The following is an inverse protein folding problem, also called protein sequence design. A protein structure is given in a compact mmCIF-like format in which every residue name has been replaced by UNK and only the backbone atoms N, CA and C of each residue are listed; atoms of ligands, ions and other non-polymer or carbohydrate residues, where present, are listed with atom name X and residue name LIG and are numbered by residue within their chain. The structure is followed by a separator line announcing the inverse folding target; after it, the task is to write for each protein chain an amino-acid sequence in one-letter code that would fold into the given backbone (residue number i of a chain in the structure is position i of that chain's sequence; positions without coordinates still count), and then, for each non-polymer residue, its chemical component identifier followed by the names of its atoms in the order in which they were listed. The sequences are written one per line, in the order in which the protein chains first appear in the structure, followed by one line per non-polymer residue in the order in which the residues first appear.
data_IF_856544211481
#
_entry.id   IF_856544211481
#
_cell.length_a   1.000
_cell.length_b   1.000
_cell.length_c   1.000
_cell.angle_alpha   90.00
_cell.angle_beta   90.00
_cell.angle_gamma   90.00
#
_symmetry.space_group_name_H-M   'P 1'
#
loop_
_entity.id
_entity.type
_entity.pdbx_description
1 polymer ?
#
# COMPACT_ATOMS: atom_id res chain seq x y z
N UNK A 1 8.41 -10.53 26.87
CA UNK A 1 8.97 -10.42 25.49
C UNK A 1 7.51 -9.80 24.27
N UNK A 2 7.61 -8.55 24.93
CA UNK A 2 6.49 -7.45 23.92
C UNK A 2 6.84 -6.42 22.96
N UNK A 3 8.03 -6.11 23.30
CA UNK A 3 8.73 -4.89 22.80
C UNK A 3 9.69 -4.87 21.41
N UNK A 4 9.91 -6.43 21.37
CA UNK A 4 10.48 -6.18 19.54
C UNK A 4 9.70 -5.63 18.68
N UNK A 5 8.06 -6.16 18.70
CA UNK A 5 7.14 -6.05 17.63
C UNK A 5 6.87 -4.02 17.36
N UNK A 6 6.58 -3.67 18.49
CA UNK A 6 6.47 -2.00 18.76
C UNK A 6 7.37 -1.11 18.03
N UNK A 7 8.79 -1.74 17.97
CA UNK A 7 10.06 -1.19 17.56
C UNK A 7 10.21 -1.09 15.85
N UNK A 8 9.29 -2.11 15.30
CA UNK A 8 9.42 -2.32 14.33
C UNK A 8 8.41 -1.52 13.00
N UNK A 9 7.24 -0.69 13.81
CA UNK A 9 6.85 -0.13 13.36
C UNK A 9 6.95 1.34 13.10
N UNK A 10 7.91 1.65 14.24
CA UNK A 10 8.27 3.23 14.84
C UNK A 10 9.59 3.29 13.96
N UNK A 11 9.46 3.85 12.96
CA UNK A 11 10.63 4.32 12.29
C UNK A 11 11.45 5.35 12.69
N UNK A 12 12.31 5.32 13.02
CA UNK A 12 12.95 6.57 14.15
C UNK A 12 13.56 7.45 12.82
N UNK A 13 12.85 8.77 12.29
CA UNK A 13 13.76 9.96 11.37
C UNK A 13 14.56 10.68 12.18
N UNK A 14 16.24 10.89 11.92
CA UNK A 14 16.82 11.49 12.25
C UNK A 14 16.12 13.10 12.09
N UNK A 15 15.90 13.07 10.95
CA UNK A 15 15.46 14.47 10.21
C UNK A 15 14.10 15.09 10.21
N UNK A 16 13.45 15.90 10.08
CA UNK A 16 12.20 16.00 9.79
C UNK A 16 12.65 17.18 8.80
N UNK A 17 12.21 17.95 7.92
CA UNK A 17 11.73 18.69 7.04
C UNK A 17 10.13 19.46 7.44
N UNK A 18 10.12 20.87 8.08
CA UNK A 18 8.57 21.03 7.88
C UNK A 18 8.40 22.53 7.10
N UNK A 19 7.84 22.22 6.06
CA UNK A 19 6.75 23.75 5.49
C UNK A 19 6.72 24.81 6.28
N UNK A 20 7.35 26.36 6.15
CA UNK A 20 7.29 27.33 6.99
C UNK A 20 5.70 27.26 7.19
N UNK A 21 4.92 27.70 5.78
CA UNK A 21 3.42 27.81 6.35
C UNK A 21 2.61 26.44 6.89
N UNK A 22 3.02 25.27 6.91
CA UNK A 22 2.76 24.62 8.17
C UNK A 22 2.58 24.00 9.65
N UNK A 23 4.09 25.13 10.20
CA UNK A 23 5.02 24.68 11.45
C UNK A 23 3.54 24.91 12.30
N UNK A 24 2.98 26.00 12.39
CA UNK A 24 1.98 26.06 13.54
C UNK A 24 0.44 25.24 13.57
N UNK A 25 0.45 24.51 12.28
CA UNK A 25 -0.94 23.09 12.28
C UNK A 25 -0.55 22.46 13.69
N UNK A 26 -1.79 22.13 13.70
CA UNK A 26 -1.91 21.04 14.95
C UNK A 26 -1.33 19.84 14.53
N UNK A 27 -1.42 18.90 13.56
CA UNK A 27 -1.06 18.00 13.20
C UNK A 27 0.64 18.09 13.43
N UNK A 28 1.04 18.87 12.59
CA UNK A 28 2.41 19.06 12.85
C UNK A 28 2.88 18.93 14.38
N UNK A 29 2.49 20.01 14.58
CA UNK A 29 2.37 19.76 16.45
C UNK A 29 2.92 18.18 17.23
N UNK A 30 1.73 17.95 16.49
CA UNK A 30 1.08 16.37 17.39
C UNK A 30 2.42 15.25 17.03
N UNK A 31 2.79 15.30 15.48
CA UNK A 31 3.95 14.42 14.54
C UNK A 31 5.52 15.22 15.61
N UNK A 32 5.61 16.19 15.45
CA UNK A 32 6.73 16.35 16.12
C UNK A 32 6.91 16.39 18.02
N UNK A 33 5.89 15.73 18.44
CA UNK A 33 6.06 15.71 19.33
C UNK A 33 6.26 14.13 20.00
N UNK A 34 6.21 12.92 19.02
CA UNK A 34 5.70 12.10 19.03
C UNK A 34 7.54 11.69 18.46
N UNK A 35 8.27 12.55 17.99
CA UNK A 35 9.64 12.54 17.43
C UNK A 35 10.33 13.02 18.25
N UNK A 36 10.52 13.49 19.64
CA UNK A 36 11.55 14.33 20.10
C UNK A 36 12.42 14.52 19.79
N UNK A 37 13.53 13.23 19.50
CA UNK A 37 15.45 13.34 19.30
C UNK A 37 15.10 13.52 17.46
N UNK A 38 14.11 14.21 16.89
CA UNK A 38 14.54 14.15 15.36
C UNK A 38 14.86 15.85 15.20
N UNK A 39 16.05 15.98 14.77
CA UNK A 39 16.53 17.58 13.99
C UNK A 39 14.95 18.37 13.32
N UNK A 40 14.62 19.26 13.60
CA UNK A 40 13.34 19.84 12.50
C UNK A 40 14.51 20.84 12.16
N UNK A 41 14.00 20.90 10.60
CA UNK A 41 14.25 21.64 9.88
C UNK A 41 13.49 22.52 8.77
N UNK A 42 13.49 23.69 8.95
CA UNK A 42 12.44 24.36 8.53
C UNK A 42 12.76 24.79 6.64
N UNK A 43 11.71 25.03 5.83
CA UNK A 43 11.80 24.19 4.27
C UNK A 43 10.75 25.41 3.73
N UNK A 44 11.14 25.94 2.71
CA UNK A 44 9.77 26.81 2.06
C UNK A 44 9.04 25.41 1.25
N UNK A 45 9.42 24.74 0.56
CA UNK A 45 8.35 23.81 -0.02
C UNK A 45 8.85 22.40 -0.24
N UNK A 46 8.55 21.46 -0.05
CA UNK A 46 8.52 19.97 0.18
C UNK A 46 9.56 19.41 -1.20
N UNK A 47 8.97 19.77 -1.91
CA UNK A 47 9.98 19.50 -3.23
C UNK A 47 11.30 19.97 -3.08
N UNK A 48 11.72 21.05 -2.48
CA UNK A 48 13.17 21.28 -2.67
C UNK A 48 14.16 20.35 -1.51
N UNK A 49 13.45 19.31 -1.10
CA UNK A 49 14.20 18.57 -0.39
C UNK A 49 13.77 16.73 -1.18
N UNK A 50 12.87 16.62 -1.68
CA UNK A 50 12.43 15.63 -2.23
C UNK A 50 12.78 15.48 -3.49
N UNK A 51 12.37 16.30 -3.99
CA UNK A 51 12.78 16.47 -5.85
C UNK A 51 14.36 16.74 -6.18
N UNK A 52 15.33 17.02 -5.34
CA UNK A 52 16.80 17.23 -5.47
C UNK A 52 17.35 15.92 -6.09
N UNK A 53 18.57 16.78 -7.03
CA UNK A 53 18.93 15.54 -8.14
C UNK A 53 19.96 14.93 -7.33
N UNK A 54 20.66 13.61 -7.98
CA UNK A 54 21.32 13.44 -7.71
C UNK A 54 21.21 12.25 -6.35
N UNK A 55 19.94 12.00 -5.65
CA UNK A 55 19.89 11.33 -4.76
C UNK A 55 19.99 9.97 -4.85
N UNK A 56 20.23 9.03 -3.71
CA UNK A 56 20.25 8.02 -3.96
C UNK A 56 19.39 7.38 -2.83
N UNK A 57 18.55 6.86 -3.79
CA UNK A 57 17.28 6.14 -2.77
C UNK A 57 17.37 4.81 -2.03
N UNK A 58 18.51 4.09 -2.73
CA UNK A 58 18.86 3.09 -1.83
C UNK A 58 19.88 3.51 -0.24
N UNK A 59 20.71 4.34 -0.28
CA UNK A 59 20.96 5.84 0.82
C UNK A 59 20.14 5.97 1.58
N UNK A 60 19.05 6.35 1.18
CA UNK A 60 17.87 6.98 1.75
C UNK A 60 16.80 5.84 2.38
N UNK A 61 16.81 4.51 1.85
CA UNK A 61 16.08 3.52 2.43
C UNK A 61 16.70 3.44 3.92
N UNK A 62 17.86 3.32 3.91
CA UNK A 62 18.84 3.14 5.37
C UNK A 62 18.45 4.08 6.52
N UNK A 63 18.64 5.27 5.86
CA UNK A 63 17.78 6.76 6.70
C UNK A 63 16.96 7.68 6.49
N UNK A 64 15.50 7.36 6.19
CA UNK A 64 14.54 8.04 5.49
C UNK A 64 14.24 9.22 6.59
N UNK A 65 14.28 10.47 5.50
CA UNK A 65 13.85 11.48 6.32
C UNK A 65 12.23 11.43 6.55
N UNK A 66 11.71 12.20 7.37
CA UNK A 66 9.76 12.97 7.56
C UNK A 66 10.09 14.39 6.79
N UNK A 67 9.25 14.11 5.81
CA UNK A 67 8.35 15.69 4.84
C UNK A 67 7.29 15.74 5.46
N UNK A 68 7.07 17.42 6.58
CA UNK A 68 5.67 17.55 6.43
C UNK A 68 5.65 19.01 5.61
N UNK A 69 4.24 18.82 4.81
CA UNK A 69 4.22 19.73 4.12
C UNK A 69 2.65 19.83 3.76
N UNK A 70 2.20 20.71 3.31
CA UNK A 70 0.75 21.30 2.82
C UNK A 70 0.72 20.82 1.04
N UNK A 71 -0.54 19.74 1.13
CA UNK A 71 -1.10 19.62 -0.24
C UNK A 71 -2.13 20.36 -0.92
N UNK A 72 -1.36 21.15 -1.88
CA UNK A 72 -2.16 22.38 -2.45
C UNK A 72 -2.89 22.54 -3.65
N UNK A 73 -2.93 21.64 -3.95
CA UNK A 73 -3.37 21.01 -5.06
C UNK A 73 -4.67 19.66 -5.16
N UNK A 74 -4.97 19.40 -4.13
CA UNK A 74 -6.03 18.39 -4.32
C UNK A 74 -5.07 16.91 -4.15
N UNK A 75 -5.66 16.14 -3.62
CA UNK A 75 -5.25 14.54 -2.84
C UNK A 75 -6.27 13.35 -3.65
N UNK A 76 -6.80 13.92 -4.69
CA UNK A 76 -8.36 12.92 -4.90
C UNK A 76 -7.74 13.03 -6.60
N UNK A 77 -7.97 11.51 -6.87
CA UNK A 77 -7.19 11.16 -8.16
C UNK A 77 -7.99 10.10 -8.84
N UNK A 78 -8.51 10.52 -10.35
CA UNK A 78 -9.03 8.90 -10.60
C UNK A 78 -8.17 8.21 -10.60
N UNK A 79 -8.59 7.22 -10.54
CA UNK A 79 -8.17 5.58 -10.86
C UNK A 79 -7.91 5.35 -12.47
N UNK A 80 -6.16 5.05 -12.17
CA UNK A 80 -5.95 4.72 -13.35
C UNK A 80 -6.14 3.50 -14.15
N UNK A 81 -6.21 3.12 -15.56
CA UNK A 81 -7.38 2.54 -16.18
C UNK A 81 -6.31 0.80 -15.93
N UNK A 82 -4.97 0.64 -15.25
CA UNK A 82 -4.23 -0.28 -15.59
C UNK A 82 -4.38 -0.80 -13.48
N UNK A 83 -5.26 0.03 -13.26
CA UNK A 83 -5.50 -0.62 -11.79
C UNK A 83 -6.86 -1.04 -11.01
N UNK A 84 -6.95 -2.54 -10.66
CA UNK A 84 -8.13 -2.86 -10.38
C UNK A 84 -9.28 -2.20 -9.76
N UNK A 85 -10.27 -2.47 -9.90
CA UNK A 85 -11.54 -1.21 -9.46
C UNK A 85 -12.22 -2.01 -9.24
N UNK A 86 -12.41 -3.30 -8.94
CA UNK A 86 -13.16 -4.18 -8.23
C UNK A 86 -14.77 -3.90 -8.52
N UNK A 87 -14.94 -4.11 -10.12
CA UNK A 87 -16.37 -4.13 -10.72
C UNK A 87 -16.60 -2.16 -10.05
N UNK A 88 -16.36 -0.98 -9.78
CA UNK A 88 -16.69 -0.18 -9.36
C UNK A 88 -16.48 1.10 -10.72
N UNK A 89 -17.26 1.54 -10.91
CA UNK A 89 -17.43 2.51 -11.81
C UNK A 89 -16.72 3.93 -11.46
N UNK A 90 -16.83 4.43 -10.51
CA UNK A 90 -16.02 5.42 -9.74
C UNK A 90 -14.91 5.25 -9.05
N UNK A 91 -14.05 4.37 -9.40
CA UNK A 91 -12.67 4.48 -9.20
C UNK A 91 -11.59 5.29 -8.52
N UNK A 92 -11.68 5.90 -7.12
CA UNK A 92 -10.47 6.69 -7.59
C UNK A 92 -9.19 6.35 -6.24
N UNK A 93 -8.06 7.42 -5.99
CA UNK A 93 -7.29 7.15 -5.20
C UNK A 93 -6.95 8.62 -4.43
N UNK A 94 -6.26 8.36 -3.22
CA UNK A 94 -5.70 9.11 -2.56
C UNK A 94 -4.10 9.09 -2.35
N UNK A 95 -3.51 10.55 -2.33
CA UNK A 95 -2.25 10.61 -2.01
C UNK A 95 -2.15 11.71 -0.39
N UNK A 96 -2.57 11.03 0.07
CA UNK A 96 -2.54 11.83 1.96
C UNK A 96 -1.00 11.78 2.12
N UNK A 97 -0.14 10.59 1.60
CA UNK A 97 1.41 10.44 2.04
C UNK A 97 2.01 10.19 0.69
N UNK A 98 3.10 10.14 0.48
CA UNK A 98 3.61 10.05 -0.44
C UNK A 98 5.26 8.72 0.18
N UNK A 99 5.66 8.05 -0.49
CA UNK A 99 6.55 6.80 0.07
C UNK A 99 6.01 6.35 1.36
N UNK A 100 6.45 5.12 1.14
CA UNK A 100 6.13 3.80 2.13
C UNK A 100 7.42 3.72 3.19
N UNK A 101 6.92 2.92 4.46
CA UNK A 101 8.00 2.99 5.36
C UNK A 101 8.81 1.26 4.74
N UNK A 102 8.05 0.26 4.08
CA UNK A 102 8.75 -0.61 3.58
C UNK A 102 9.38 -0.25 2.84
N UNK A 103 10.72 -1.55 2.62
CA UNK A 103 11.34 -1.28 1.15
C UNK A 103 11.41 -3.12 0.45
N UNK A 104 10.22 -2.79 -0.23
CA UNK A 104 10.05 -3.76 -1.13
C UNK A 104 10.46 -3.54 -2.47
N UNK A 105 11.18 -5.20 -2.92
CA UNK A 105 11.96 -4.48 -4.15
C UNK A 105 11.32 -4.35 -5.28
N UNK A 106 9.75 -4.68 -5.54
CA UNK A 106 9.21 -4.45 -6.65
C UNK A 106 8.13 -3.66 -6.61
N UNK A 107 8.79 -2.37 -5.54
CA UNK A 107 7.54 -1.40 -5.05
C UNK A 107 7.73 0.11 -6.17
N UNK A 108 6.39 -0.29 -6.64
CA UNK A 108 6.55 1.03 -8.28
C UNK A 108 6.89 2.33 -7.64
N UNK A 109 6.70 2.22 -6.55
CA UNK A 109 7.50 4.27 -6.06
C UNK A 109 8.61 4.04 -5.99
N UNK A 110 9.66 3.35 -6.11
CA UNK A 110 10.88 3.92 -6.01
C UNK A 110 10.82 4.12 -8.01
N UNK A 111 10.08 3.76 -8.49
CA UNK A 111 10.22 4.11 -10.45
C UNK A 111 9.61 5.09 -9.96
N UNK A 112 8.90 5.71 -9.51
CA UNK A 112 7.26 6.70 -9.57
C UNK A 112 8.14 8.11 -9.03
N UNK A 113 8.80 8.07 -7.78
CA UNK A 113 9.63 8.97 -6.82
C UNK A 113 11.11 9.15 -7.13
N UNK A 114 11.62 10.55 -7.29
CA UNK A 114 12.81 10.69 -7.06
C UNK A 114 13.68 10.46 -5.67
N UNK A 115 12.91 10.30 -4.33
CA UNK A 115 13.47 10.06 -3.15
C UNK A 115 12.83 9.02 -2.62
N UNK A 116 13.36 8.64 -1.65
CA UNK A 116 13.05 7.71 -1.06
C UNK A 116 11.96 8.58 1.06
N UNK A 117 12.32 9.44 0.73
CA UNK A 117 11.85 10.04 1.87
C UNK A 117 10.28 10.21 2.20
N UNK A 118 9.73 10.11 3.18
CA UNK A 118 8.38 9.81 3.18
C UNK A 118 7.60 11.78 3.56
N UNK A 119 6.50 11.82 2.89
CA UNK A 119 6.00 12.80 3.11
C UNK A 119 4.91 12.93 3.60
N UNK A 120 4.63 13.45 4.83
CA UNK A 120 2.92 13.43 5.36
C UNK A 120 2.42 15.14 4.79
N UNK A 121 1.68 15.10 4.22
CA UNK A 121 0.33 15.89 3.79
C UNK A 121 -0.71 16.33 5.40
N UNK A 122 -0.07 17.81 5.89
CA UNK A 122 -0.46 17.51 6.89
C UNK A 122 -2.10 18.08 7.12
N UNK A 123 -2.49 18.40 5.89
CA UNK A 123 -4.12 19.44 5.59
C UNK A 123 -5.08 18.07 4.62
N UNK A 124 -5.36 17.31 5.93
CA UNK A 124 -6.15 15.79 5.50
C UNK A 124 -7.56 16.87 5.22
N UNK A 125 -7.65 17.56 6.11
CA UNK A 125 -8.89 17.65 6.47
C UNK A 125 -9.18 18.23 4.92
N UNK A 126 -8.68 19.43 3.72
CA UNK A 126 -8.94 19.94 2.63
C UNK A 126 -8.97 18.43 2.01
N UNK A 127 -8.37 17.72 1.79
CA UNK A 127 -8.79 16.24 0.80
C UNK A 127 -10.19 15.90 1.53
N UNK A 128 -10.43 16.15 2.37
CA UNK A 128 -11.97 15.50 3.03
C UNK A 128 -13.03 16.62 2.31
N UNK A 129 -12.66 17.86 2.40
CA UNK A 129 -13.74 18.80 1.78
C UNK A 129 -13.85 18.32 0.22
N UNK A 130 -12.93 18.06 -0.40
CA UNK A 130 -12.74 18.20 -2.01
C UNK A 130 -13.49 16.60 -2.03
N UNK A 131 -13.58 15.84 -1.78
CA UNK A 131 -14.15 14.29 -1.42
C UNK A 131 -15.47 14.64 -1.20
N UNK A 132 -15.90 15.48 -0.15
CA UNK A 132 -17.60 15.71 0.12
C UNK A 132 -18.11 16.50 -0.93
N UNK A 133 -17.79 17.14 -1.69
CA UNK A 133 -18.25 18.02 -3.18
C UNK A 133 -18.33 16.59 -3.99
N UNK A 134 -17.59 15.65 -4.48
CA UNK A 134 -17.58 14.81 -5.44
C UNK A 134 -18.99 13.76 -4.94
N UNK A 135 -18.81 13.99 -3.36
CA UNK A 135 -19.59 12.30 -3.22
C UNK A 135 -21.21 12.94 -3.31
N UNK A 136 -21.54 14.22 -3.06
CA UNK A 136 -22.73 14.68 -3.45
C UNK A 136 -23.12 14.47 -4.99
N UNK A 137 -22.71 14.06 -5.97
CA UNK A 137 -22.72 13.55 -7.46
C UNK A 137 -22.61 12.18 -7.47
N UNK A 138 -22.05 11.82 -6.81
CA UNK A 138 -21.74 9.89 -6.97
C UNK A 138 -21.34 9.40 -5.73
N UNK A 139 -21.44 8.12 -6.02
CA UNK A 139 -20.99 7.08 -5.14
C UNK A 139 -19.37 6.74 -5.60
N UNK A 140 -18.45 6.42 -4.37
CA UNK A 140 -16.89 6.75 -4.91
C UNK A 140 -16.24 5.32 -4.55
N UNK A 141 -15.54 4.63 -4.79
CA UNK A 141 -14.59 3.53 -4.51
C UNK A 141 -13.19 4.05 -4.11
N UNK A 142 -12.85 4.28 -2.83
CA UNK A 142 -11.63 5.12 -2.99
C UNK A 142 -10.03 3.99 -2.10
N UNK A 143 -9.39 4.16 -2.91
CA UNK A 143 -7.97 3.49 -2.74
C UNK A 143 -7.72 4.71 -1.77
N UNK A 144 -7.17 4.35 -0.33
CA UNK A 144 -6.54 5.69 0.30
C UNK A 144 -5.63 5.30 0.86
N UNK A 145 -4.57 4.12 0.93
CA UNK A 145 -3.08 3.65 0.96
C UNK A 145 -2.60 3.78 -0.41
N UNK A 146 -2.71 4.51 -1.43
CA UNK A 146 -2.17 3.88 -2.82
C UNK A 146 -0.54 4.61 -3.10
N UNK A 147 -0.09 5.39 -2.07
CA UNK A 147 0.90 5.86 -2.66
C UNK A 147 1.90 5.34 -1.00
N UNK A 148 1.16 5.03 0.02
CA UNK A 148 1.86 4.76 1.23
C UNK A 148 1.21 3.19 1.48
N UNK A 149 1.94 2.60 2.79
CA UNK A 149 0.76 2.07 3.39
C UNK A 149 0.56 2.48 5.27
N UNK A 150 -0.88 2.86 4.91
CA UNK A 150 -1.33 3.92 6.27
C UNK A 150 -1.01 3.55 7.26
N UNK A 151 -1.65 2.11 7.34
CA UNK A 151 -1.34 1.44 8.10
C UNK A 151 -0.12 0.62 9.16
N UNK A 152 0.83 1.06 8.55
CA UNK A 152 2.13 1.37 9.33
C UNK A 152 2.64 2.51 9.00
N UNK A 153 1.98 3.53 8.95
CA UNK A 153 2.04 4.97 9.49
C UNK A 153 1.09 5.46 10.96
N UNK A 154 -0.12 4.48 11.18
CA UNK A 154 -0.97 5.00 11.58
C UNK A 154 -0.59 5.55 13.09
N UNK A 155 0.44 5.10 13.88
CA UNK A 155 0.67 5.95 15.06
C UNK A 155 1.78 7.29 14.52
N UNK A 156 1.63 7.86 13.49
CA UNK A 156 2.24 8.84 13.38
C UNK A 156 1.41 10.02 12.83
N UNK A 157 0.64 9.55 12.20
CA UNK A 157 -0.39 10.83 11.58
C UNK A 157 -1.86 10.29 12.09
N UNK A 158 -2.28 9.00 12.29
CA UNK A 158 -3.84 8.86 12.36
C UNK A 158 -4.26 8.85 11.42
N UNK A 159 -4.30 8.69 10.15
CA UNK A 159 -4.96 8.78 8.86
C UNK A 159 -5.60 7.72 8.77
N UNK A 160 -5.58 6.47 9.35
CA UNK A 160 -6.14 5.10 9.39
C UNK A 160 -7.73 5.86 9.94
N UNK A 161 -7.71 6.08 10.98
CA UNK A 161 -9.03 6.34 11.72
C UNK A 161 -9.77 7.58 11.29
N UNK A 162 -8.58 8.74 11.03
CA UNK A 162 -9.26 9.76 10.63
C UNK A 162 -10.52 9.23 9.00
N UNK A 163 -9.82 8.15 7.71
CA UNK A 163 -10.36 7.90 7.15
C UNK A 163 -11.65 6.67 7.56
N UNK A 164 -11.66 6.21 8.49
CA UNK A 164 -12.88 5.23 8.76
C UNK A 164 -13.85 5.82 9.59
N UNK A 165 -13.47 7.00 10.23
CA UNK A 165 -14.32 8.10 10.94
C UNK A 165 -15.15 8.90 9.78
N UNK A 166 -14.35 9.37 8.76
CA UNK A 166 -15.13 10.06 7.38
C UNK A 166 -15.94 8.60 6.58
N UNK A 167 -15.91 7.65 6.68
CA UNK A 167 -16.22 6.63 5.81
C UNK A 167 -17.79 6.64 6.74
N UNK A 168 -17.24 6.35 7.28
CA UNK A 168 -18.75 5.66 8.36
C UNK A 168 -19.58 7.32 8.34
N UNK A 169 -19.10 8.50 8.42
CA UNK A 169 -20.18 9.56 8.33
C UNK A 169 -20.95 9.77 6.81
N UNK A 170 -20.26 8.92 5.73
CA UNK A 170 -20.46 9.29 4.51
C UNK A 170 -21.12 7.89 3.51
N UNK A 171 -22.36 7.86 3.41
CA UNK A 171 -23.01 6.36 2.95
C UNK A 171 -22.61 5.96 1.68
N UNK A 172 -22.26 7.27 0.79
CA UNK A 172 -21.94 6.93 -0.10
C UNK A 172 -20.39 7.08 -0.97
N UNK A 173 -19.57 6.08 0.23
CA UNK A 173 -18.35 6.24 0.44
C UNK A 173 -17.95 4.56 0.64
N UNK A 174 -16.79 4.21 -0.02
CA UNK A 174 -16.38 2.59 0.40
C UNK A 174 -14.83 3.06 -0.01
N UNK A 175 -14.24 2.77 0.63
CA UNK A 175 -12.23 2.66 1.20
C UNK A 175 -12.32 1.44 1.03
N UNK A 176 -10.83 1.61 0.39
CA UNK A 176 -9.70 0.38 0.50
C UNK A 176 -8.55 0.52 1.04
N UNK A 177 -8.28 0.25 1.97
CA UNK A 177 -6.76 0.38 3.16
C UNK A 177 -5.86 -0.85 2.89
N UNK A 178 -4.97 -0.84 1.80
CA UNK A 178 -3.90 -1.54 1.38
C UNK A 178 -2.87 -1.67 2.39
N UNK A 179 -2.82 -3.04 2.86
CA UNK A 179 -1.58 -3.25 3.79
C UNK A 179 -0.36 -4.38 3.33
N UNK A 180 0.83 -4.23 4.11
CA UNK A 180 1.42 -5.09 4.26
C UNK A 180 2.14 -5.47 6.14
N UNK A 181 1.26 -4.62 6.50
CA UNK A 181 1.62 -4.30 8.13
C UNK A 181 0.96 -5.62 8.68
N UNK A 182 1.27 -5.69 9.91
CA UNK A 182 0.58 -6.33 11.12
C UNK A 182 -0.03 -5.74 12.26
N UNK A 183 -0.51 -4.68 12.11
CA UNK A 183 -1.16 -3.69 13.08
C UNK A 183 -2.39 -4.48 13.38
N UNK A 184 -2.76 -5.38 13.98
CA UNK A 184 -3.88 -5.89 14.27
C UNK A 184 -4.74 -5.17 15.43
N UNK A 185 -3.73 -4.33 16.55
CA UNK A 185 -4.30 -3.62 17.38
C UNK A 185 -5.29 -2.69 17.43
N UNK A 186 -4.82 -2.18 15.99
CA UNK A 186 -6.01 -0.89 15.30
C UNK A 186 -7.46 -1.29 15.37
N UNK A 187 -7.80 -2.93 15.11
CA UNK A 187 -9.07 -3.00 14.73
C UNK A 187 -9.93 -3.07 15.79
N UNK A 188 -9.26 -3.63 16.66
CA UNK A 188 -10.45 -3.90 18.37
C UNK A 188 -10.35 -2.28 18.62
N UNK A 189 -10.00 -1.53 17.90
CA UNK A 189 -9.95 0.08 18.54
C UNK A 189 -10.74 0.96 18.09
N UNK A 190 -11.13 0.73 16.11
CA UNK A 190 -11.86 1.32 15.90
C UNK A 190 -13.14 0.79 15.27
N UNK A 191 -14.22 1.77 14.96
CA UNK A 191 -15.49 1.06 14.78
C UNK A 191 -15.12 0.57 13.18
N UNK A 192 -15.79 -1.09 13.19
CA UNK A 192 -16.02 -1.74 12.08
C UNK A 192 -17.34 -0.72 11.11
N UNK A 193 -16.92 -0.93 9.76
CA UNK A 193 -17.93 -0.80 8.86
C UNK A 193 -17.78 -1.37 7.49
N UNK A 194 -18.96 -1.74 7.01
CA UNK A 194 -19.20 -2.63 5.79
C UNK A 194 -18.24 -1.81 4.49
N UNK A 195 -18.01 -0.24 4.56
CA UNK A 195 -17.42 -0.03 3.52
C UNK A 195 -15.92 0.37 3.49
N UNK A 196 -15.66 -0.43 4.76
CA UNK A 196 -14.28 0.14 4.87
C UNK A 196 -13.64 -1.28 4.73
N UNK A 197 -12.65 -1.62 3.22
CA UNK A 197 -12.37 -2.58 3.15
C UNK A 197 -10.65 -2.37 3.49
N UNK A 198 -10.87 -3.56 4.54
CA UNK A 198 -9.17 -3.96 4.66
C UNK A 198 -8.60 -4.95 4.21
N UNK A 199 -7.41 -4.48 2.75
CA UNK A 199 -6.90 -5.24 1.80
C UNK A 199 -5.55 -5.83 2.25
N UNK A 200 -5.24 -6.93 2.60
CA UNK A 200 -4.00 -7.34 2.96
C UNK A 200 -3.19 -7.96 1.79
N UNK A 201 -1.87 -7.40 1.67
CA UNK A 201 -1.21 -8.49 0.91
C UNK A 201 -0.70 -9.77 1.06
N UNK A 202 -0.81 -10.75 0.59
CA UNK A 202 -0.14 -12.16 1.15
C UNK A 202 0.47 -12.25 -0.12
N UNK A 203 1.78 -13.00 0.09
CA UNK A 203 2.80 -13.33 -0.78
C UNK A 203 3.56 -14.98 -0.20
N UNK A 204 4.31 -15.70 -0.75
CA UNK A 204 4.50 -16.88 -0.22
C UNK A 204 6.17 -16.42 0.60
N UNK A 205 6.44 -17.17 1.73
CA UNK A 205 7.08 -16.33 2.90
C UNK A 205 8.53 -16.63 2.38
N UNK A 206 8.85 -17.47 1.35
CA UNK A 206 9.81 -17.04 0.47
C UNK A 206 10.08 -15.98 -0.50
N UNK A 207 8.76 -15.31 -1.08
CA UNK A 207 8.89 -14.12 -1.86
C UNK A 207 9.25 -12.50 -0.67
N UNK A 208 8.37 -13.32 0.36
CA UNK A 208 8.49 -12.11 1.57
C UNK A 208 9.77 -11.83 1.93
N UNK A 209 10.38 -12.83 2.47
CA UNK A 209 11.97 -13.12 2.63
C UNK A 209 12.80 -12.24 2.02
N UNK A 210 12.86 -12.67 0.83
CA UNK A 210 13.42 -11.95 -0.18
C UNK A 210 13.15 -10.78 -0.72
N UNK A 211 11.88 -10.12 -1.11
CA UNK A 211 11.72 -8.36 -1.96
C UNK A 211 11.33 -8.12 -1.31
N UNK A 212 10.36 -8.19 0.10
CA UNK A 212 9.48 -7.44 0.93
C UNK A 212 10.47 -7.02 2.36
N UNK A 213 11.17 -6.67 2.29
CA UNK A 213 11.65 -5.69 3.19
C UNK A 213 11.53 -4.95 4.29
N UNK A 214 11.52 -4.77 5.05
CA UNK A 214 10.57 -4.34 6.32
C UNK A 214 9.38 -4.31 6.66
N UNK A 215 8.65 -5.34 6.09
CA UNK A 215 7.58 -5.41 6.14
C UNK A 215 7.24 -6.85 7.46
N UNK A 216 6.10 -6.62 7.81
CA UNK A 216 5.07 -8.20 8.63
C UNK A 216 5.18 -9.25 7.97
N UNK A 217 5.78 -10.63 8.33
CA UNK A 217 5.70 -12.15 7.43
C UNK A 217 4.25 -11.96 7.07
N UNK A 218 4.18 -12.62 6.17
CA UNK A 218 2.46 -13.69 5.64
C UNK A 218 1.98 -14.35 6.56
N UNK A 219 2.62 -14.65 7.66
CA UNK A 219 2.04 -15.53 8.61
C UNK A 219 1.67 -14.22 9.68
N UNK A 220 2.11 -13.07 10.04
CA UNK A 220 1.72 -12.12 10.74
C UNK A 220 0.25 -11.29 10.21
N UNK A 221 0.38 -10.56 8.93
CA UNK A 221 -0.13 -10.61 8.00
C UNK A 221 -1.88 -10.98 8.00
N UNK A 222 -1.57 -12.40 7.70
CA UNK A 222 -2.64 -13.26 7.88
C UNK A 222 -3.83 -13.42 9.44
N UNK A 223 -2.91 -13.07 10.95
CA UNK A 223 -2.94 -12.90 12.06
C UNK A 223 -4.08 -11.70 12.20
N UNK A 224 -3.55 -10.28 11.27
CA UNK A 224 -3.98 -9.32 11.35
C UNK A 224 -5.12 -9.40 10.40
N UNK A 225 -5.29 -9.92 9.36
CA UNK A 225 -6.46 -10.16 8.60
C UNK A 225 -7.64 -10.68 9.24
N UNK A 226 -7.39 -11.49 10.18
CA UNK A 226 -8.18 -12.81 10.48
C UNK A 226 -8.86 -11.71 11.89
N UNK A 227 -8.00 -10.98 12.62
CA UNK A 227 -8.42 -9.99 13.53
C UNK A 227 -9.21 -9.18 13.26
N UNK A 228 -9.00 -8.51 12.14
CA UNK A 228 -9.87 -7.45 10.98
C UNK A 228 -11.38 -8.16 11.05
N UNK A 229 -11.44 -9.57 10.45
CA UNK A 229 -12.23 -10.01 9.99
C UNK A 229 -13.17 -10.71 11.55
N UNK A 230 -12.37 -11.29 12.83
CA UNK A 230 -13.09 -11.33 14.03
C UNK A 230 -13.61 -9.72 14.12
N UNK A 231 -13.40 -8.80 14.47
CA UNK A 231 -13.50 -7.51 14.70
C UNK A 231 -14.88 -6.82 13.77
N UNK A 232 -15.30 -7.68 12.75
CA UNK A 232 -16.31 -7.46 11.94
C UNK A 232 -16.13 -6.38 10.35
N UNK A 233 -14.68 -6.27 10.09
CA UNK A 233 -14.52 -5.48 8.90
C UNK A 233 -13.95 -6.07 7.92
N UNK A 234 -14.78 -5.69 6.32
CA UNK A 234 -14.62 -6.41 4.79
C UNK A 234 -13.44 -6.69 4.97
N UNK A 235 -12.73 -7.98 4.44
CA UNK A 235 -11.44 -8.61 4.46
C UNK A 235 -11.08 -8.94 2.84
N UNK A 236 -10.13 -8.11 2.48
CA UNK A 236 -9.78 -8.68 0.64
C UNK A 236 -8.26 -9.24 1.42
N UNK A 237 -8.10 -10.45 0.10
CA UNK A 237 -6.90 -11.12 0.23
C UNK A 237 -6.44 -10.43 -1.42
N UNK A 238 -4.58 -9.65 -1.23
CA UNK A 238 -4.55 -9.04 -2.45
C UNK A 238 -3.33 -10.58 -2.57
N UNK A 239 -3.53 -11.60 -3.83
CA UNK A 239 -2.48 -11.70 -4.28
C UNK A 239 -1.68 -11.45 -5.59
N UNK A 240 -1.51 -9.61 -5.29
CA UNK A 240 -1.22 -9.26 -6.23
C UNK A 240 -0.15 -8.03 -5.79
N UNK A 241 1.11 -7.81 -5.76
CA UNK A 241 1.95 -8.47 -7.64
C UNK A 241 2.03 -10.42 -6.71
N UNK A 242 1.76 -10.98 -8.07
CA UNK A 242 2.52 -12.32 -7.65
C UNK A 242 4.18 -12.03 -8.55
N UNK A 243 4.93 -12.87 -7.61
CA UNK A 243 6.26 -12.49 -8.11
C UNK A 243 7.34 -14.46 -8.63
N UNK A 244 7.64 -14.49 -9.81
CA UNK A 244 7.96 -15.50 -10.12
C UNK A 244 9.18 -15.88 -9.68
N UNK A 245 9.00 -17.07 -9.50
CA UNK A 245 10.44 -18.02 -8.86
C UNK A 245 10.58 -19.33 -9.20
N UNK A 246 11.76 -19.65 -8.70
CA UNK A 246 12.01 -21.02 -9.26
C UNK A 246 11.01 -22.03 -9.00
N UNK A 247 10.71 -22.21 -7.87
CA UNK A 247 9.74 -23.01 -7.51
C UNK A 247 8.43 -22.36 -7.29
N UNK A 248 7.96 -21.34 -7.98
CA UNK A 248 6.61 -21.03 -7.88
C UNK A 248 5.41 -21.56 -8.03
N UNK A 249 5.16 -22.32 -8.37
CA UNK A 249 4.16 -23.69 -8.30
C UNK A 249 3.55 -24.25 -6.70
N UNK A 250 4.70 -24.81 -6.44
CA UNK A 250 4.90 -25.61 -4.72
C UNK A 250 4.77 -24.26 -4.46
N UNK A 251 5.21 -22.91 -4.33
CA UNK A 251 5.39 -22.07 -2.95
C UNK A 251 4.04 -21.18 -2.74
N UNK A 252 3.03 -21.21 -4.30
CA UNK A 252 2.18 -20.08 -4.17
C UNK A 252 0.74 -21.32 -4.05
N UNK A 253 1.07 -22.56 -3.90
CA UNK A 253 0.11 -23.77 -3.73
C UNK A 253 0.15 -23.88 -2.04
N UNK A 254 1.62 -24.01 -1.40
CA UNK A 254 1.62 -23.77 -0.25
C UNK A 254 1.20 -22.48 0.92
N UNK A 255 1.20 -21.50 -0.03
CA UNK A 255 0.59 -20.01 0.13
C UNK A 255 -0.82 -20.25 0.39
N UNK A 256 -1.37 -21.09 -0.65
CA UNK A 256 -3.16 -20.26 -0.26
C UNK A 256 -3.64 -22.02 0.76
N UNK A 257 -2.68 -22.96 0.42
CA UNK A 257 -3.30 -24.35 1.67
C UNK A 257 -3.11 -23.49 3.03
N UNK A 258 -2.02 -23.03 3.41
CA UNK A 258 -1.98 -22.10 4.70
C UNK A 258 -2.58 -20.78 5.40
N UNK A 259 -3.07 -20.20 3.86
CA UNK A 259 -4.53 -19.34 4.19
C UNK A 259 -5.58 -20.15 4.89
N UNK A 260 -6.11 -20.87 3.79
CA UNK A 260 -7.39 -21.27 4.15
C UNK A 260 -7.45 -22.46 4.96
N UNK A 261 -5.82 -22.96 5.57
CA UNK A 261 -6.11 -23.75 7.21
C UNK A 261 -6.23 -22.85 8.56
N UNK A 262 -6.17 -21.23 7.94
CA UNK A 262 -6.42 -19.92 9.05
C UNK A 262 -7.23 -19.43 9.17
N UNK A 263 -8.23 -19.09 7.73
CA UNK A 263 -8.81 -18.18 7.15
C UNK A 263 -10.25 -18.86 6.67
N UNK A 264 -11.62 -18.53 7.24
CA UNK A 264 -12.73 -19.43 6.75
C UNK A 264 -13.22 -18.20 5.35
N UNK A 265 -12.49 -18.81 4.18
CA UNK A 265 -13.16 -18.28 2.75
C UNK A 265 -14.23 -17.54 2.80
N UNK A 266 -15.80 -18.42 3.81
CA UNK A 266 -16.63 -17.53 3.62
C UNK A 266 -16.77 -16.17 4.18
N UNK A 267 -16.10 -16.19 5.03
CA UNK A 267 -15.75 -14.31 5.95
C UNK A 267 -15.14 -13.47 5.02
N UNK A 268 -13.95 -14.16 3.64
CA UNK A 268 -13.92 -12.87 3.18
C UNK A 268 -14.35 -12.59 2.16
N UNK A 269 -14.57 -10.82 1.90
CA UNK A 269 -15.15 -10.28 1.06
C UNK A 269 -14.60 -10.63 -0.24
N UNK A 270 -13.53 -10.68 -0.58
CA UNK A 270 -12.96 -10.94 -1.61
C UNK A 270 -11.95 -11.22 -2.00
N UNK A 271 -11.23 -11.55 -3.16
CA UNK A 271 -9.69 -11.77 -3.26
C UNK A 271 -9.06 -11.26 -4.80
N UNK A 272 -7.97 -10.53 -4.71
CA UNK A 272 -7.67 -10.68 -5.92
C UNK A 272 -6.40 -11.12 -6.63
N UNK A 273 -6.05 -11.57 -7.73
CA UNK A 273 -5.14 -12.03 -8.23
C UNK A 273 -4.23 -11.70 -9.76
N UNK A 274 -2.89 -11.27 -9.79
CA UNK A 274 -2.60 -10.50 -10.92
C UNK A 274 -0.67 -11.15 -10.75
N UNK A 275 -0.26 -10.96 -11.84
CA UNK A 275 1.34 -10.90 -11.69
C UNK A 275 1.40 -9.50 -11.62
N UNK A 276 2.98 -9.33 -11.15
CA UNK A 276 4.13 -8.16 -11.37
C UNK A 276 3.57 -7.07 -12.98
N UNK A 277 3.40 -6.48 -13.04
CA UNK A 277 3.38 -5.16 -13.99
C UNK A 277 3.54 -3.65 -13.81
N UNK A 278 4.64 -2.76 -13.84
CA UNK A 278 4.91 -2.00 -14.12
C UNK A 278 4.89 -1.16 -15.56
N UNK A 279 4.82 0.35 -15.40
CA UNK A 279 5.17 1.31 -16.09
C UNK A 279 6.75 1.24 -16.67
N UNK A 280 7.21 0.97 -18.23
CA UNK A 280 8.31 1.13 -18.44
C UNK A 280 9.38 2.05 -17.94
N UNK A 281 8.59 3.19 -17.74
CA UNK A 281 9.78 4.63 -17.06
C UNK A 281 10.08 4.36 -15.41
N UNK A 282 9.10 3.68 -15.08
CA UNK A 282 9.63 3.63 -13.55
C UNK A 282 10.84 2.29 -13.83
N UNK A 283 10.83 0.64 -13.93
CA UNK A 283 11.33 -0.28 -14.31
C UNK A 283 12.73 0.11 -14.82
N UNK A 284 12.57 1.24 -15.85
CA UNK A 284 14.15 1.75 -16.30
C UNK A 284 14.63 2.63 -14.98
N UNK A 285 13.99 3.12 -14.42
CA UNK A 285 14.83 4.26 -13.31
C UNK A 285 14.84 2.80 -12.36
N UNK A 286 13.90 2.08 -11.72
CA UNK A 286 14.43 1.03 -10.57
C UNK A 286 15.79 0.10 -10.78
N UNK A 287 15.81 0.17 -11.94
CA UNK A 287 17.20 -0.97 -12.72
C UNK A 287 18.79 -0.16 -12.16
N UNK A 288 18.51 1.10 -12.59
CA UNK A 288 19.81 2.04 -12.18
C UNK A 288 19.82 1.47 -10.85
N UNK A 289 19.33 1.36 -9.98
CA UNK A 289 19.05 1.58 -8.44
C UNK A 289 19.49 0.49 -7.68
N UNK A 290 18.75 -0.57 -8.42
CA UNK A 290 18.45 -1.68 -7.82
C UNK A 290 19.00 -3.19 -8.72
N UNK A 291 20.12 -2.69 -9.47
CA UNK A 291 20.75 -3.90 -10.29
C UNK A 291 21.40 -5.58 -10.17
N UNK A 292 21.30 -5.46 -8.64
CA UNK A 292 21.18 -6.89 -7.94
C UNK A 292 19.97 -7.51 -8.03
N UNK A 293 18.93 -6.90 -8.18
CA UNK A 293 17.65 -7.25 -7.72
C UNK A 293 16.98 -8.17 -9.00
N UNK A 294 16.86 -9.62 -8.52
CA UNK A 294 16.18 -10.54 -9.58
C UNK A 294 14.60 -10.24 -10.16
N UNK A 295 14.29 -9.71 -9.06
CA UNK A 295 12.10 -8.69 -9.78
C UNK A 295 12.67 -8.32 -10.49
N UNK A 296 13.86 -7.14 -9.85
CA UNK A 296 13.60 -5.69 -10.95
C UNK A 296 14.35 -6.17 -12.50
N UNK A 297 14.89 -6.79 -12.10
CA UNK A 297 16.08 -7.22 -13.65
C UNK A 297 15.34 -8.35 -14.76
N UNK A 298 14.17 -9.59 -13.87
CA UNK A 298 13.68 -10.09 -14.91
C UNK A 298 14.03 -9.97 -16.31
N UNK A 299 13.40 -10.64 -17.11
CA UNK A 299 13.42 -9.90 -18.48
C UNK A 299 11.88 -10.21 -19.05
N UNK A 300 11.71 -9.40 -18.27
CA UNK A 300 9.80 -8.95 -18.91
C UNK A 300 9.80 -8.42 -20.22
N UNK A 301 8.31 -8.65 -21.01
CA UNK A 301 8.23 -8.18 -22.20
C UNK A 301 7.36 -6.60 -21.88
N UNK A 302 7.25 -6.00 -22.92
CA UNK A 302 6.66 -4.64 -22.74
C UNK A 302 5.62 -4.69 -23.63
N UNK A 303 4.38 -4.73 -22.96
CA UNK A 303 2.88 -4.25 -24.00
C UNK A 303 2.25 -3.28 -23.68
N UNK A 304 2.00 -1.86 -24.78
CA UNK A 304 1.58 -1.20 -24.39
C UNK A 304 2.33 0.04 -23.18
N UNK A 305 3.74 -0.50 -23.07
CA UNK A 305 4.13 0.83 -22.25
C UNK A 305 4.82 0.49 -20.34
N UNK A 306 4.11 -0.92 -20.37
CA UNK A 306 3.99 -1.73 -19.23
C UNK A 306 4.78 -3.04 -19.32
N UNK A 307 5.77 -3.16 -18.66
CA UNK A 307 6.41 -4.79 -18.64
C UNK A 307 5.40 -5.17 -17.76
N UNK A 308 5.78 -6.78 -18.06
CA UNK A 308 4.81 -7.70 -17.31
C UNK A 308 5.56 -8.76 -17.76
N UNK A 309 5.29 -9.93 -17.22
CA UNK A 309 6.14 -11.23 -17.37
C UNK A 309 5.33 -11.72 -19.18
N UNK A 310 6.31 -12.42 -19.47
CA UNK A 310 5.93 -13.07 -20.53
C UNK A 310 4.70 -14.04 -20.72
N UNK A 311 3.76 -13.85 -21.39
CA UNK A 311 2.21 -14.64 -21.82
C UNK A 311 2.22 -15.57 -21.02
N UNK A 312 2.95 -16.99 -21.94
CA UNK A 312 3.24 -17.74 -20.83
C UNK A 312 3.24 -18.04 -19.45
N UNK A 313 4.17 -17.36 -18.84
CA UNK A 313 4.53 -17.50 -17.18
C UNK A 313 3.44 -16.62 -17.17
N UNK A 314 2.87 -15.56 -17.19
CA UNK A 314 1.75 -14.77 -16.30
C UNK A 314 0.69 -16.14 -16.57
N UNK A 315 -0.15 -16.76 -17.56
CA UNK A 315 -1.54 -17.20 -17.59
C UNK A 315 -1.29 -18.04 -16.60
N UNK A 316 0.13 -19.03 -17.16
CA UNK A 316 -0.07 -19.82 -15.75
C UNK A 316 0.21 -19.82 -14.83
N UNK A 317 0.61 -18.94 -14.27
CA UNK A 317 0.45 -18.67 -12.83
C UNK A 317 -0.18 -18.07 -12.35
N UNK A 318 -1.40 -17.21 -13.70
CA UNK A 318 -2.70 -16.58 -12.88
C UNK A 318 -3.49 -17.44 -13.29
N UNK A 319 -4.26 -18.32 -13.84
CA UNK A 319 -4.99 -19.65 -13.81
C UNK A 319 -4.62 -20.43 -12.86
N UNK A 320 -3.63 -21.14 -12.73
CA UNK A 320 -3.48 -21.79 -11.67
C UNK A 320 -3.33 -21.21 -10.00
N UNK A 321 -3.26 -20.18 -9.83
CA UNK A 321 -3.54 -19.43 -8.68
C UNK A 321 -5.24 -19.59 -8.61
N UNK A 322 -6.17 -19.03 -9.61
CA UNK A 322 -7.56 -18.94 -9.70
C UNK A 322 -8.06 -20.71 -9.60
N UNK A 323 -7.20 -21.25 -10.42
CA UNK A 323 -8.69 -22.64 -10.00
C UNK A 323 -7.99 -23.57 -8.68
N UNK A 324 -6.86 -22.97 -8.30
CA UNK A 324 -6.66 -23.10 -6.24
C UNK A 324 -7.74 -22.49 -5.31
N UNK A 325 -7.91 -20.76 -5.83
CA UNK A 325 -8.76 -20.40 -5.53
C UNK A 325 -10.05 -20.81 -5.14
N UNK A 326 -10.81 -21.35 -6.40
CA UNK A 326 -11.88 -21.96 -6.93
C UNK A 326 -12.46 -22.94 -6.25
N UNK A 327 -11.98 -23.62 -5.47
CA UNK A 327 -12.00 -24.91 -4.49
C UNK A 327 -12.33 -24.16 -2.76
N UNK A 328 -12.05 -22.94 -2.46
CA UNK A 328 -12.46 -22.22 -1.23
C UNK A 328 -13.63 -21.40 -1.58
N UNK A 329 -13.15 -20.51 -2.44
CA UNK A 329 -14.64 -19.62 -2.53
C UNK A 329 -15.05 -19.35 -4.15
N UNK A 330 -16.63 -18.88 -4.31
CA UNK A 330 -17.21 -18.63 -5.96
C UNK A 330 -16.20 -17.75 -6.14
N UNK A 331 -16.29 -17.87 -7.80
CA UNK A 331 -15.63 -17.25 -9.06
C UNK A 331 -15.93 -15.64 -8.93
N UNK A 332 -17.55 -15.35 -8.43
CA UNK A 332 -17.79 -13.91 -8.56
C UNK A 332 -16.45 -13.22 -7.45
N UNK A 333 -16.20 -13.56 -6.30
CA UNK A 333 -15.37 -13.12 -5.36
C UNK A 333 -13.78 -13.02 -5.95
N UNK A 334 -13.41 -13.63 -7.23
CA UNK A 334 -11.76 -14.14 -7.48
C UNK A 334 -11.92 -12.49 -8.37
N UNK A 335 -11.18 -11.72 -7.86
CA UNK A 335 -10.62 -10.38 -9.27
C UNK A 335 -9.36 -10.81 -10.14
N UNK A 336 -9.55 -10.87 -11.12
CA UNK A 336 -8.18 -11.21 -11.63
C UNK A 336 -8.28 -9.58 -12.85
N UNK A 337 -7.00 -9.19 -12.92
CA UNK A 337 -6.38 -8.03 -13.79
C UNK A 337 -7.11 -8.38 -15.05
N UNK A 338 -7.60 -7.49 -15.71
CA UNK A 338 -8.40 -7.53 -16.98
C UNK A 338 -7.55 -7.43 -18.25
N UNK A 339 -7.46 -7.97 -19.20
CA UNK A 339 -6.27 -7.80 -20.33
C UNK A 339 -6.64 -6.12 -20.71
N UNK A 340 -5.41 -5.58 -20.78
CA UNK A 340 -5.79 -4.41 -21.74
C UNK A 340 -5.75 -4.62 -23.20
N UNK A 341 -6.83 -4.80 -23.58
CA UNK A 341 -6.72 -4.78 -25.08
C UNK A 341 -5.80 -3.66 -26.05
#
# INVERSE_FOLDING_TARGET
MISSKIDYYNAAFSHIYVEKQIKDHQRTKEILKKLPNARVIEIDHYKDVFCRRKQSIVAQNKAKALILAKNQNGCIYEGAPVCQNFGNDNFYYCSCMMNCLFDCEYCYLKGMYPSANIVVFVNIEDTFSELEELLREKKIYLCVSYDADLTACEWLCGYVKEWIDFTVAHENLTIEIRTKSARYDLWEKYPACERVILAYTISPEKIASSYEHNTASPVERLKAAKKAMDSGFPVRLCFDPMIYCRDWKNEYKKMIEDVFSKLDAKQLWDVSVGTFRISQDYLKKMRKDLNGSAVVNFPYENIGGYYQYPENIRCDMENMLVELLKKYMPKEKIFTWKKML
#
